data_IF_623006008733
#
_entry.id   IF_623006008733
#
_cell.length_a   1.000
_cell.length_b   1.000
_cell.length_c   1.000
_cell.angle_alpha   90.00
_cell.angle_beta   90.00
_cell.angle_gamma   90.00
#
_symmetry.space_group_name_H-M   'P 1'
#
loop_
_entity.id
_entity.type
_entity.pdbx_description
1 polymer ?
#
# COMPACT_ATOMS: atom_id res chain seq x y z
N UNK A 1 14.12 -10.53 1.81
CA UNK A 1 13.15 -8.93 2.21
C UNK A 1 14.28 -8.62 1.37
N UNK A 2 13.55 -7.13 0.73
CA UNK A 2 14.03 -6.26 -0.03
C UNK A 2 13.37 -4.91 0.53
N UNK A 3 14.13 -3.51 0.82
CA UNK A 3 14.00 -2.41 0.76
C UNK A 3 13.55 -1.95 -0.62
N UNK A 4 12.05 -1.54 -0.97
CA UNK A 4 11.56 -0.62 -2.25
C UNK A 4 10.88 0.73 -2.01
N UNK A 5 11.42 1.51 -3.20
CA UNK A 5 10.70 2.72 -3.11
C UNK A 5 8.66 2.61 -3.37
N UNK A 6 8.21 3.58 -2.94
CA UNK A 6 6.82 3.68 -3.61
C UNK A 6 6.96 3.45 -4.86
N UNK A 7 7.30 4.04 -5.44
CA UNK A 7 7.11 4.46 -6.85
C UNK A 7 7.53 3.06 -7.68
N UNK A 8 8.66 1.91 -7.13
CA UNK A 8 9.23 0.79 -7.45
C UNK A 8 7.72 -0.47 -7.06
N UNK A 9 7.74 -0.50 -6.18
CA UNK A 9 6.34 -1.37 -5.17
C UNK A 9 4.82 -1.00 -5.92
N UNK A 10 5.07 0.23 -6.57
CA UNK A 10 3.69 0.39 -7.30
C UNK A 10 3.28 -0.03 -8.92
N UNK A 11 5.05 0.35 -9.02
CA UNK A 11 4.72 0.26 -11.35
C UNK A 11 5.34 -0.99 -10.80
N UNK A 12 5.80 -2.14 -9.91
CA UNK A 12 5.86 -3.37 -10.09
C UNK A 12 5.14 -3.73 -10.91
N UNK A 13 4.78 -4.10 -12.59
CA UNK A 13 4.27 -4.43 -12.98
C UNK A 13 3.69 -6.04 -12.68
N UNK A 14 2.35 -6.35 -12.40
CA UNK A 14 1.70 -7.68 -12.25
C UNK A 14 2.16 -8.79 -11.70
N UNK A 15 1.77 -9.25 -10.66
CA UNK A 15 2.00 -10.31 -9.38
C UNK A 15 2.71 -10.41 -8.33
N UNK A 16 4.14 -9.97 -8.21
CA UNK A 16 4.82 -9.99 -6.99
C UNK A 16 4.52 -9.58 -5.63
N UNK A 17 3.33 -7.90 -6.03
CA UNK A 17 3.07 -7.61 -4.83
C UNK A 17 1.66 -7.21 -4.96
N UNK A 18 1.05 -8.16 -3.69
CA UNK A 18 -0.45 -8.34 -3.82
C UNK A 18 -1.13 -6.75 -3.54
N UNK A 19 -2.27 -6.86 -4.13
CA UNK A 19 -2.71 -5.28 -3.69
C UNK A 19 -3.29 -4.47 -2.40
N UNK A 20 -3.59 -5.48 -1.46
CA UNK A 20 -3.02 -5.17 0.00
C UNK A 20 -1.92 -4.23 0.56
N UNK A 21 -0.83 -5.03 -0.12
CA UNK A 21 0.18 -4.49 0.61
C UNK A 21 0.46 -2.82 -0.33
N UNK A 22 -0.67 -2.79 -1.67
CA UNK A 22 -0.37 -1.44 -2.36
C UNK A 22 -0.93 -0.61 -1.96
N UNK A 23 -2.23 -1.22 -1.20
CA UNK A 23 -3.07 0.11 -0.72
C UNK A 23 -2.77 1.08 0.48
N UNK A 24 -1.57 0.23 1.21
CA UNK A 24 -0.62 1.50 2.50
C UNK A 24 -0.17 2.46 1.40
N UNK A 25 0.32 2.10 0.10
CA UNK A 25 0.87 3.28 -0.74
C UNK A 25 0.32 4.28 -1.71
N UNK A 26 -0.89 3.68 -1.66
CA UNK A 26 -2.20 4.13 -2.32
C UNK A 26 -2.91 5.69 -2.01
N UNK A 27 -2.46 5.58 -0.84
CA UNK A 27 -3.23 6.92 -0.08
C UNK A 27 -5.08 6.24 -0.13
N UNK A 28 -5.46 5.01 -0.16
CA UNK A 28 -6.90 4.21 -0.21
C UNK A 28 -6.90 3.67 0.82
N UNK A 29 -6.83 4.56 2.09
CA UNK A 29 -7.61 4.21 3.55
C UNK A 29 -8.72 3.67 3.71
N UNK A 30 -9.75 2.99 2.46
CA UNK A 30 -10.44 2.35 2.80
C UNK A 30 -10.43 0.50 2.13
N UNK A 31 -9.35 0.77 1.58
CA UNK A 31 -8.83 -0.17 0.92
C UNK A 31 -7.69 -1.42 1.56
N UNK A 32 -7.11 -0.52 3.09
CA UNK A 32 -6.17 -1.70 3.39
C UNK A 32 -7.00 -2.30 4.61
N UNK A 33 -6.59 -3.76 4.36
CA UNK A 33 -6.97 -4.85 5.58
C UNK A 33 -6.48 -4.17 6.65
N UNK A 34 -7.20 -4.25 7.81
CA UNK A 34 -6.18 -3.73 9.08
C UNK A 34 -5.98 -2.49 9.61
N UNK A 35 -6.78 -1.72 9.22
CA UNK A 35 -6.13 -0.17 9.42
C UNK A 35 -7.60 0.51 9.74
N UNK A 36 -8.09 0.68 10.85
CA UNK A 36 -9.16 1.14 11.41
C UNK A 36 -9.16 2.73 10.99
N UNK A 37 -10.37 2.67 10.82
CA UNK A 37 -10.94 4.36 10.13
C UNK A 37 -9.75 5.34 10.94
N UNK A 38 -9.41 5.16 12.21
CA UNK A 38 -9.09 6.54 13.14
C UNK A 38 -7.43 6.55 12.94
N UNK A 39 -6.68 5.23 12.01
CA UNK A 39 -5.13 5.12 12.66
C UNK A 39 -4.54 5.79 10.74
N UNK A 40 -5.85 6.19 10.26
CA UNK A 40 -5.10 7.09 8.70
C UNK A 40 -5.44 8.52 9.30
N UNK A 41 -4.23 8.91 9.94
CA UNK A 41 -3.69 10.47 9.57
C UNK A 41 -4.00 11.02 8.30
N UNK A 42 -4.40 11.76 7.89
CA UNK A 42 -3.90 12.13 6.37
C UNK A 42 -2.71 12.68 6.91
N UNK A 43 -1.66 12.18 5.83
CA UNK A 43 -0.14 12.85 5.82
C UNK A 43 -0.48 13.37 4.15
#
# INVERSE_FOLDING_TARGET
>A
YRWLTPELLLASDSDNVHDNSRAYFQNEPYSVIGLDKKDVKYV
#
